data_IF_948173743298
#
_entry.id   IF_948173743298
#
_cell.length_a   1.000
_cell.length_b   1.000
_cell.length_c   1.000
_cell.angle_alpha   90.00
_cell.angle_beta   90.00
_cell.angle_gamma   90.00
#
_symmetry.space_group_name_H-M   'P 1'
#
loop_
_entity.id
_entity.type
_entity.pdbx_description
1 polymer ?
#
# COMPACT_ATOMS: atom_id res chain seq x y z
N UNK A 1 -3.53 13.50 -16.69
CA UNK A 1 -2.78 14.21 -17.46
C UNK A 1 -2.86 15.55 -17.18
N UNK A 2 -3.97 16.03 -18.24
CA UNK A 2 -4.25 17.26 -18.38
C UNK A 2 -5.23 18.08 -16.67
N UNK A 3 -5.73 17.59 -16.73
CA UNK A 3 -6.13 17.63 -14.99
C UNK A 3 -5.31 18.20 -14.09
N UNK A 4 -4.34 17.01 -14.06
CA UNK A 4 -3.15 17.66 -12.77
C UNK A 4 -2.48 18.77 -13.34
N UNK A 5 -2.15 19.03 -14.81
CA UNK A 5 -1.54 20.42 -15.16
C UNK A 5 -2.63 21.61 -15.21
N UNK A 6 -3.86 21.53 -15.45
CA UNK A 6 -4.73 22.56 -14.84
C UNK A 6 -4.94 22.94 -13.58
N UNK A 7 -5.80 21.81 -12.49
CA UNK A 7 -5.84 21.77 -11.15
C UNK A 7 -4.66 22.31 -10.30
N UNK A 8 -3.77 21.87 -10.83
CA UNK A 8 -1.92 22.10 -10.06
C UNK A 8 -1.88 23.55 -10.18
N UNK A 9 -1.69 23.96 -11.76
CA UNK A 9 -1.68 25.33 -12.08
C UNK A 9 -2.59 26.39 -11.15
N UNK A 10 -3.87 25.96 -10.96
CA UNK A 10 -5.06 26.67 -10.62
C UNK A 10 -4.68 27.03 -9.10
N UNK A 11 -3.81 25.86 -8.36
CA UNK A 11 -3.89 25.66 -6.82
C UNK A 11 -2.75 26.89 -6.73
N UNK A 12 -2.03 26.94 -7.81
CA UNK A 12 -0.73 27.38 -7.66
C UNK A 12 -1.25 28.88 -7.45
N UNK A 13 -2.03 29.38 -8.63
CA UNK A 13 -2.44 31.06 -8.53
C UNK A 13 -3.12 31.16 -7.49
N UNK A 14 -3.69 30.31 -6.59
CA UNK A 14 -4.74 30.35 -5.36
C UNK A 14 -3.91 30.51 -4.19
N UNK A 15 -2.52 30.38 -4.19
CA UNK A 15 -1.87 30.16 -3.00
C UNK A 15 -2.18 28.80 -2.14
N UNK A 16 -2.13 27.58 -3.02
CA UNK A 16 -1.98 26.59 -2.42
C UNK A 16 -0.88 25.68 -2.46
N UNK A 17 -0.50 25.13 -1.85
CA UNK A 17 0.52 24.04 -2.16
C UNK A 17 0.48 22.41 -2.48
N UNK A 18 -1.23 22.17 -2.38
CA UNK A 18 -1.66 21.06 -2.46
C UNK A 18 -0.92 20.62 -3.78
N UNK A 19 -0.74 19.08 -3.83
CA UNK A 19 0.37 18.16 -4.53
C UNK A 19 -1.04 17.37 -4.90
N UNK A 20 -0.58 16.45 -5.99
CA UNK A 20 -1.77 15.11 -6.46
C UNK A 20 -1.07 14.13 -6.10
N UNK A 21 -1.29 12.73 -5.73
CA UNK A 21 -0.71 11.54 -5.00
C UNK A 21 -1.40 10.89 -6.31
N UNK A 22 -0.13 10.48 -7.09
CA UNK A 22 -0.48 10.25 -8.78
C UNK A 22 -0.73 8.39 -8.62
N UNK A 23 -1.61 7.64 -9.46
CA UNK A 23 -2.00 6.35 -9.12
C UNK A 23 -3.10 5.84 -8.38
N UNK A 24 -2.67 5.22 -7.23
CA UNK A 24 -3.44 5.43 -6.07
C UNK A 24 -4.78 4.34 -6.62
N UNK A 25 -4.33 3.02 -7.30
CA UNK A 25 -4.81 2.05 -7.97
C UNK A 25 -5.54 0.89 -7.00
N UNK A 26 -6.27 0.19 -7.06
CA UNK A 26 -6.65 -1.01 -6.08
C UNK A 26 -5.29 -2.28 -6.07
N UNK A 27 -4.91 -2.16 -7.27
CA UNK A 27 -4.16 -3.45 -7.94
C UNK A 27 -2.37 -3.00 -7.84
N UNK A 28 -1.39 -3.63 -7.92
CA UNK A 28 -0.27 -3.66 -8.14
C UNK A 28 0.05 -3.63 -9.62
N UNK A 29 -0.99 -3.74 -10.41
CA UNK A 29 -0.56 -4.63 -12.09
C UNK A 29 -0.89 -2.94 -12.54
N UNK A 30 -1.68 -2.32 -11.66
CA UNK A 30 -2.40 -0.72 -12.37
C UNK A 30 -1.45 0.66 -12.61
N UNK A 31 0.14 -0.19 -13.02
CA UNK A 31 1.16 1.27 -12.89
C UNK A 31 0.88 2.19 -14.27
N UNK A 32 -0.20 0.93 -15.31
CA UNK A 32 0.38 2.33 -16.45
C UNK A 32 -0.71 3.07 -16.98
N UNK A 33 -1.89 3.49 -15.42
CA UNK A 33 -2.72 4.72 -15.11
C UNK A 33 -1.69 5.93 -15.00
N UNK A 34 -0.28 5.16 -14.84
CA UNK A 34 0.34 6.85 -13.84
C UNK A 34 1.55 7.15 -15.30
N UNK A 35 1.56 6.29 -16.38
CA UNK A 35 2.45 6.33 -17.45
C UNK A 35 2.79 7.83 -18.06
N UNK A 36 1.50 8.55 -18.51
CA UNK A 36 1.10 9.60 -19.02
C UNK A 36 1.40 11.02 -18.39
N UNK A 37 1.13 10.54 -17.07
CA UNK A 37 1.66 12.00 -16.01
C UNK A 37 2.62 11.61 -15.07
N UNK A 38 3.62 10.44 -15.32
CA UNK A 38 4.76 10.55 -14.82
C UNK A 38 5.99 10.41 -15.80
N UNK A 39 5.83 10.91 -17.37
CA UNK A 39 6.67 11.04 -18.39
C UNK A 39 6.26 12.43 -18.79
N UNK A 40 5.37 13.24 -18.42
CA UNK A 40 5.13 14.39 -18.89
C UNK A 40 6.17 16.05 -18.06
N UNK A 41 6.60 16.19 -18.11
CA UNK A 41 7.35 17.20 -17.52
C UNK A 41 6.67 18.48 -17.23
N UNK A 42 5.51 18.32 -17.76
CA UNK A 42 4.09 19.75 -17.04
C UNK A 42 3.73 19.13 -15.90
N UNK A 43 3.33 17.91 -16.04
CA UNK A 43 3.07 17.33 -14.93
C UNK A 43 3.83 17.03 -13.64
N UNK A 44 4.75 16.89 -13.50
CA UNK A 44 5.56 16.35 -12.40
C UNK A 44 5.90 17.42 -11.64
N UNK A 45 5.57 19.10 -11.75
CA UNK A 45 5.84 19.89 -10.77
C UNK A 45 4.62 19.74 -9.92
N UNK A 46 3.63 19.09 -9.85
CA UNK A 46 2.83 19.11 -9.32
C UNK A 46 2.18 17.83 -8.60
N UNK A 47 2.96 16.77 -8.65
CA UNK A 47 2.88 15.34 -8.11
C UNK A 47 3.90 15.28 -6.84
N UNK A 48 3.11 14.92 -5.73
CA UNK A 48 3.83 14.94 -4.47
C UNK A 48 3.99 13.86 -4.23
N UNK A 49 3.37 12.57 -4.83
CA UNK A 49 3.86 11.32 -4.06
C UNK A 49 3.20 10.36 -5.52
N UNK A 50 3.45 8.87 -5.08
CA UNK A 50 3.02 8.25 -6.11
C UNK A 50 2.31 6.86 -5.08
N UNK A 51 1.07 6.24 -5.36
CA UNK A 51 0.81 5.35 -4.79
C UNK A 51 -0.43 4.51 -5.53
N UNK A 52 -0.03 3.00 -4.82
CA UNK A 52 -1.28 2.12 -5.24
C UNK A 52 -1.44 1.07 -4.05
N UNK A 53 -2.33 0.10 -3.96
CA UNK A 53 -3.14 -0.26 -2.83
C UNK A 53 -2.56 -2.02 -3.00
N UNK A 54 -2.45 -2.67 -2.04
CA UNK A 54 -2.18 -3.90 -2.14
C UNK A 54 -2.66 -4.99 -2.43
N UNK A 55 -4.13 -5.05 -3.05
CA UNK A 55 -4.72 -5.89 -2.72
C UNK A 55 -4.24 -7.31 -3.46
N UNK A 56 -3.80 -7.24 -5.13
CA UNK A 56 -3.50 -7.95 -5.41
C UNK A 56 -2.09 -7.78 -6.79
N UNK A 57 -1.90 -8.19 -7.46
CA UNK A 57 -0.55 -8.01 -8.69
C UNK A 57 0.47 -7.83 -8.37
N UNK A 58 0.85 -8.61 -7.28
CA UNK A 58 2.45 -8.70 -6.71
C UNK A 58 3.33 -9.03 -6.91
N UNK A 59 3.69 -9.36 -8.23
CA UNK A 59 4.43 -9.78 -9.30
C UNK A 59 5.51 -8.65 -9.16
N UNK A 60 7.35 -9.44 -8.77
CA UNK A 60 8.28 -8.60 -9.18
C UNK A 60 8.45 -7.18 -10.26
N UNK A 61 7.81 -7.78 -11.54
CA UNK A 61 7.85 -6.87 -12.48
C UNK A 61 6.62 -5.50 -12.38
N UNK A 62 5.62 -5.54 -11.36
CA UNK A 62 4.78 -4.45 -11.02
C UNK A 62 5.27 -3.85 -9.96
N UNK A 63 5.42 -4.58 -8.92
CA UNK A 63 6.66 -4.29 -8.30
C UNK A 63 7.70 -2.97 -8.51
N UNK A 64 8.76 -3.72 -9.18
CA UNK A 64 9.73 -2.75 -10.00
C UNK A 64 9.11 -1.24 -10.66
N UNK A 65 8.04 -1.46 -11.33
CA UNK A 65 7.33 -0.77 -11.83
C UNK A 65 6.80 0.69 -11.30
N UNK A 66 6.49 0.07 -10.13
CA UNK A 66 6.12 1.48 -9.26
C UNK A 66 7.67 2.31 -8.56
N UNK A 67 8.34 1.35 -8.08
CA UNK A 67 9.85 1.57 -7.77
C UNK A 67 10.00 2.55 -9.03
N UNK A 68 10.12 1.75 -10.34
CA UNK A 68 10.94 3.29 -11.40
C UNK A 68 10.08 3.74 -11.74
N UNK A 69 8.12 4.37 -11.45
CA UNK A 69 7.72 5.90 -11.41
C UNK A 69 8.23 6.43 -10.33
N UNK A 70 8.15 6.10 -9.26
CA UNK A 70 8.31 6.64 -8.06
C UNK A 70 9.87 7.77 -8.31
N UNK A 71 10.98 6.59 -8.83
CA UNK A 71 12.52 7.42 -8.85
C UNK A 71 12.11 8.46 -10.35
N UNK A 72 11.57 8.19 -11.11
CA UNK A 72 11.00 8.85 -12.48
C UNK A 72 10.04 10.14 -11.57
N UNK A 73 9.78 9.94 -10.76
CA UNK A 73 8.96 11.40 -10.55
C UNK A 73 10.08 12.31 -9.28
N UNK A 74 10.73 11.33 -8.96
CA UNK A 74 11.74 11.85 -8.06
C UNK A 74 10.36 12.24 -6.72
N UNK A 75 9.73 11.12 -6.27
CA UNK A 75 9.01 11.41 -5.33
C UNK A 75 8.25 9.86 -4.29
N UNK A 76 7.93 9.99 -3.39
CA UNK A 76 7.83 8.71 -2.49
C UNK A 76 6.77 8.74 -3.09
N UNK A 77 6.36 6.88 -3.07
CA UNK A 77 5.63 5.68 -2.96
C UNK A 77 5.11 5.44 -1.99
N UNK A 78 3.79 5.25 -1.89
CA UNK A 78 2.67 4.43 -0.70
C UNK A 78 2.28 3.94 -1.08
N UNK A 79 1.87 2.59 -0.10
CA UNK A 79 0.85 1.65 -0.29
C UNK A 79 -0.41 2.33 0.98
N UNK A 80 -0.94 2.94 -0.13
CA UNK A 80 -2.32 3.78 0.09
C UNK A 80 -3.61 2.88 1.06
N UNK A 81 -3.63 1.61 0.37
CA UNK A 81 -4.28 0.41 1.30
C UNK A 81 -3.49 -0.67 1.30
N UNK A 82 -3.01 -0.99 2.80
CA UNK A 82 -2.34 -2.18 2.69
C UNK A 82 -3.28 -3.41 3.56
N UNK A 83 -3.49 -4.59 2.70
CA UNK A 83 -3.89 -6.00 2.79
C UNK A 83 -3.80 -6.82 1.23
N UNK A 84 -4.19 -8.52 1.90
CA UNK A 84 -4.46 -8.66 0.35
C UNK A 84 -6.00 -9.28 0.40
N UNK A 85 -6.14 -9.64 -1.18
CA UNK A 85 -7.60 -9.64 -0.91
C UNK A 85 -7.43 -10.86 -1.24
N UNK A 86 -8.17 -11.50 0.21
CA UNK A 86 -8.42 -13.16 0.44
C UNK A 86 -10.20 -13.13 0.14
N UNK A 87 -11.11 -12.25 -0.16
CA UNK A 87 -12.54 -12.38 -0.16
C UNK A 87 -12.95 -12.20 1.42
N UNK A 88 -12.57 -11.57 2.22
CA UNK A 88 -13.25 -11.54 3.80
C UNK A 88 -14.34 -11.06 3.77
N UNK A 89 -14.51 -10.08 3.03
CA UNK A 89 -15.89 -9.67 2.75
C UNK A 89 -16.76 -10.28 2.79
N UNK A 90 -16.97 -11.68 1.94
CA UNK A 90 -17.34 -13.25 2.31
C UNK A 90 -17.25 -13.61 3.57
N UNK A 91 -16.24 -13.96 3.28
CA UNK A 91 -15.60 -14.99 4.85
C UNK A 91 -14.99 -14.04 5.58
N UNK A 92 -14.75 -13.82 6.86
CA UNK A 92 -14.46 -13.07 7.62
C UNK A 92 -14.01 -13.43 8.04
N UNK A 93 -13.94 -14.73 8.85
CA UNK A 93 -13.55 -15.69 9.24
C UNK A 93 -12.23 -16.15 8.56
N UNK A 94 -11.27 -16.08 7.76
CA UNK A 94 -10.02 -15.92 6.84
C UNK A 94 -9.37 -15.03 7.67
N UNK A 95 -9.61 -14.02 8.15
CA UNK A 95 -8.64 -12.76 8.94
C UNK A 95 -7.81 -13.31 10.05
N UNK A 96 -8.51 -14.35 10.96
CA UNK A 96 -8.26 -15.35 11.96
C UNK A 96 -7.50 -16.19 11.87
N UNK A 97 -7.44 -16.80 10.80
CA UNK A 97 -6.29 -17.65 9.60
C UNK A 97 -4.98 -17.48 9.84
N UNK A 98 -3.84 -18.15 10.67
CA UNK A 98 -2.62 -18.29 10.71
C UNK A 98 -2.12 -17.83 9.65
N UNK A 99 -1.97 -19.34 8.42
CA UNK A 99 -1.94 -18.29 7.04
C UNK A 99 -2.41 -17.03 6.54
N UNK A 100 -3.44 -16.89 6.51
CA UNK A 100 -3.45 -15.50 5.74
C UNK A 100 -2.82 -14.27 6.17
N UNK A 101 -2.25 -14.42 7.80
CA UNK A 101 -1.35 -13.39 8.42
C UNK A 101 -0.31 -13.39 8.28
N UNK A 102 -0.03 -14.69 7.93
CA UNK A 102 1.78 -15.07 6.55
C UNK A 102 1.52 -14.57 6.13
N UNK A 103 0.42 -14.70 5.02
CA UNK A 103 0.72 -14.27 3.79
C UNK A 103 0.65 -13.25 3.27
N UNK A 104 -0.40 -12.21 3.84
CA UNK A 104 -0.27 -11.13 4.46
C UNK A 104 1.26 -10.31 4.26
N UNK A 105 1.88 -11.12 5.56
CA UNK A 105 2.94 -10.07 5.80
C UNK A 105 4.30 -10.97 4.73
N UNK A 106 4.45 -11.41 4.15
CA UNK A 106 5.35 -12.01 2.97
C UNK A 106 5.13 -10.81 1.81
N UNK A 107 4.19 -11.11 1.35
CA UNK A 107 3.65 -9.75 0.65
C UNK A 107 3.81 -8.68 0.97
N UNK A 108 3.72 -8.34 2.04
CA UNK A 108 4.33 -6.75 2.83
C UNK A 108 5.85 -6.67 2.85
N UNK A 109 6.74 -7.70 2.74
CA UNK A 109 8.23 -8.11 2.50
C UNK A 109 8.63 -7.89 1.38
N UNK A 110 7.77 -8.23 0.51
CA UNK A 110 8.30 -8.45 -0.94
C UNK A 110 8.07 -6.96 -1.40
N UNK A 111 6.81 -6.45 -1.03
CA UNK A 111 6.71 -5.09 -1.35
C UNK A 111 8.16 -3.91 -0.61
N UNK A 112 8.32 -4.12 0.18
CA UNK A 112 8.90 -3.11 0.60
C UNK A 112 10.73 -3.73 0.22
N UNK A 113 11.18 -4.63 0.00
CA UNK A 113 11.84 -5.39 -1.29
C UNK A 113 12.20 -4.75 -2.38
N UNK A 114 10.60 -4.79 -3.08
CA UNK A 114 11.25 -4.63 -4.54
C UNK A 114 10.36 -3.30 -5.27
N UNK A 115 9.53 -2.54 -4.04
CA UNK A 115 8.96 -1.17 -4.75
C UNK A 115 9.86 -0.05 -3.76
N UNK A 116 10.06 -1.14 -2.29
CA UNK A 116 10.63 0.44 -1.24
C UNK A 116 9.92 1.28 -1.21
N UNK A 117 8.53 1.17 -0.69
CA UNK A 117 7.85 2.24 -0.51
C UNK A 117 8.15 2.72 0.83
N UNK A 118 7.83 4.32 1.17
CA UNK A 118 8.14 5.06 2.10
C UNK A 118 7.05 4.69 3.64
N UNK A 119 6.12 4.19 2.94
CA UNK A 119 5.05 3.70 4.31
C UNK A 119 4.12 2.65 3.79
N UNK A 120 3.60 1.78 4.65
CA UNK A 120 2.49 0.85 4.25
C UNK A 120 1.16 1.34 4.96
N UNK A 121 0.20 1.42 4.48
CA UNK A 121 -1.00 2.05 5.03
C UNK A 121 -2.00 0.80 5.42
N UNK A 122 -2.43 0.03 6.79
CA UNK A 122 -3.09 -0.68 6.54
C UNK A 122 -4.73 -0.53 6.56
N UNK A 123 -5.19 -1.28 5.85
CA UNK A 123 -6.70 -1.13 5.80
C UNK A 123 -6.92 -2.53 6.58
N UNK A 124 -8.10 -2.46 7.63
CA UNK A 124 -7.92 -1.30 8.17
C UNK A 124 -8.11 -1.25 9.63
N UNK A 125 -7.78 -0.51 10.84
CA UNK A 125 -8.21 -0.63 11.93
C UNK A 125 -9.17 -1.26 12.56
N UNK A 126 -10.53 -0.64 11.78
CA UNK A 126 -12.05 -1.02 12.48
C UNK A 126 -12.62 -1.63 11.09
N UNK A 127 -13.76 -2.27 11.47
CA UNK A 127 -14.62 -3.25 10.39
C UNK A 127 -13.79 -4.03 9.58
N UNK A 128 -14.12 -4.30 8.34
CA UNK A 128 -13.52 -5.06 7.12
C UNK A 128 -12.27 -5.14 7.49
N UNK A 129 -11.10 -5.99 7.04
CA UNK A 129 -9.99 -6.40 7.28
C UNK A 129 -9.14 -6.03 8.42
N UNK A 130 -9.97 -5.78 9.65
CA UNK A 130 -8.90 -5.08 10.93
C UNK A 130 -8.07 -6.64 11.70
N UNK A 131 -7.00 -6.24 11.72
CA UNK A 131 -6.19 -7.16 12.38
C UNK A 131 -6.36 -7.19 14.20
N UNK A 132 -8.12 -6.58 14.34
CA UNK A 132 -8.69 -7.32 15.50
C UNK A 132 -9.89 -8.11 15.15
N UNK A 133 -10.52 -8.64 16.02
CA UNK A 133 -11.34 -9.81 15.72
C UNK A 133 -12.23 -9.34 17.14
N UNK A 134 -13.74 -10.01 17.12
CA UNK A 134 -14.85 -9.42 18.09
C UNK A 134 -15.03 -8.23 18.35
N UNK A 135 -15.72 -7.89 19.71
CA UNK A 135 -15.99 -6.57 19.45
C UNK A 135 -16.84 -5.68 18.54
N UNK A 136 -17.40 -6.55 17.74
CA UNK A 136 -18.22 -5.60 16.57
C UNK A 136 -17.58 -5.41 15.60
N UNK A 137 -16.81 -6.14 15.44
CA UNK A 137 -15.90 -6.60 13.67
C UNK A 137 -17.09 -7.53 13.29
N UNK A 138 -16.85 -7.17 11.58
CA UNK A 138 -18.07 -8.07 11.29
C UNK A 138 -19.26 -8.32 12.03
N UNK A 139 -19.28 -7.58 12.50
CA UNK A 139 -20.72 -7.83 13.52
C UNK A 139 -20.96 -8.72 14.56
N UNK A 140 -19.62 -9.66 14.72
CA UNK A 140 -18.99 -10.31 15.78
C UNK A 140 -19.51 -9.53 17.29
N UNK A 141 -20.22 -9.46 17.84
CA UNK A 141 -20.56 -8.79 19.01
C UNK A 141 -20.72 -10.30 20.63
N UNK A 142 -20.40 -11.77 20.23
CA UNK A 142 -20.58 -12.23 20.82
C UNK A 142 -18.89 -12.25 21.78
N UNK A 143 -18.21 -11.62 20.71
CA UNK A 143 -16.57 -12.02 21.60
C UNK A 143 -16.31 -10.92 21.92
N UNK A 144 -15.66 -10.84 22.81
CA UNK A 144 -14.50 -9.33 23.22
C UNK A 144 -13.78 -9.02 22.23
N UNK A 145 -13.08 -7.29 22.07
CA UNK A 145 -12.08 -7.25 21.47
C UNK A 145 -10.99 -8.04 21.34
N UNK A 146 -10.23 -8.32 20.55
CA UNK A 146 -8.95 -8.98 20.76
C UNK A 146 -8.49 -9.13 19.14
N UNK A 147 -6.66 -9.10 19.62
CA UNK A 147 -6.16 -9.29 19.01
C UNK A 147 -5.45 -10.61 17.75
N UNK A 148 -5.80 -10.81 16.47
CA UNK A 148 -5.19 -11.63 15.76
C UNK A 148 -3.51 -11.94 15.82
N UNK A 149 -3.68 -12.49 14.81
CA UNK A 149 -2.12 -12.95 14.36
C UNK A 149 -1.37 -12.23 13.49
N UNK A 150 -2.55 -11.68 12.89
CA UNK A 150 -1.87 -10.36 11.92
C UNK A 150 -1.45 -8.71 12.58
N UNK A 151 -2.67 -8.71 13.87
CA UNK A 151 -2.27 -7.61 14.90
C UNK A 151 -0.47 -8.22 15.40
N UNK A 152 -0.02 -8.89 15.68
CA UNK A 152 1.25 -9.37 16.51
C UNK A 152 2.03 -8.98 15.11
N UNK A 153 1.95 -9.70 13.72
CA UNK A 153 2.64 -9.79 12.31
C UNK A 153 2.80 -8.25 12.28
N UNK A 154 2.06 -6.90 12.22
CA UNK A 154 2.10 -5.83 11.90
C UNK A 154 2.88 -5.41 12.96
N UNK A 155 2.50 -5.56 14.21
CA UNK A 155 2.89 -5.11 15.47
C UNK A 155 4.78 -5.44 15.14
N UNK A 156 5.12 -6.10 14.99
CA UNK A 156 6.35 -6.85 14.68
C UNK A 156 7.18 -5.63 13.59
N UNK A 157 6.92 -6.21 12.65
CA UNK A 157 6.94 -5.49 11.45
C UNK A 157 7.00 -3.62 11.87
N UNK A 158 6.05 -3.25 12.40
CA UNK A 158 5.94 -1.88 12.86
C UNK A 158 6.81 -1.39 13.87
N UNK A 159 7.37 -2.24 14.73
CA UNK A 159 8.41 -1.85 15.52
C UNK A 159 10.43 -1.93 15.07
N UNK A 160 9.75 -2.57 13.35
CA UNK A 160 11.03 -2.35 12.99
C UNK A 160 11.87 -0.98 13.06
N UNK A 161 12.84 -0.44 13.14
CA UNK A 161 13.83 0.90 14.12
C UNK A 161 13.69 1.36 12.25
N UNK A 162 13.36 2.98 12.77
CA UNK A 162 13.47 3.77 11.36
C UNK A 162 14.56 4.04 10.40
N UNK A 163 14.48 4.24 9.30
CA UNK A 163 15.35 4.63 8.39
C UNK A 163 16.25 3.76 8.09
N UNK A 164 15.81 2.10 8.45
CA UNK A 164 16.46 1.23 7.71
C UNK A 164 15.82 0.80 6.28
N UNK A 165 16.66 -0.08 5.68
CA UNK A 165 15.84 -0.40 4.27
C UNK A 165 16.10 -2.34 4.32
N UNK A 166 14.79 -2.21 3.74
CA UNK A 166 14.95 -4.08 3.12
C UNK A 166 15.94 -4.41 2.23
N UNK A 167 16.43 -5.72 3.00
CA UNK A 167 17.59 -6.14 1.68
C UNK A 167 17.27 -7.12 1.57
N UNK A 168 17.51 -7.57 0.35
CA UNK A 168 16.98 -9.07 -0.37
C UNK A 168 17.55 -9.92 0.55
N UNK A 169 17.09 -10.89 0.57
CA UNK A 169 17.17 -12.24 1.28
C UNK A 169 17.65 -13.04 0.36
N UNK A 170 18.27 -14.30 0.54
CA UNK A 170 18.70 -15.35 -0.96
C UNK A 170 18.55 -16.21 -0.12
N UNK A 171 17.22 -17.54 0.12
CA UNK A 171 17.83 -18.60 1.55
C UNK A 171 18.12 -19.75 0.65
N UNK A 172 18.87 -20.62 1.13
CA UNK A 172 19.34 -22.09 0.50
C UNK A 172 18.10 -23.13 -0.07
N UNK A 173 16.77 -22.45 0.39
CA UNK A 173 15.80 -23.24 -0.53
C UNK A 173 15.30 -22.64 -1.17
N UNK A 174 15.74 -21.69 -2.04
CA UNK A 174 15.53 -21.14 -3.21
C UNK A 174 15.56 -21.60 -4.29
#
# INVERSE_FOLDING_TARGET
>A
NEMIKELGAYFRENGLKTEFLLGDTADANGWDFTTTASTDPQSRPYIGGVSFHSWRGWTDENLLRWYDISNRVDKPLFIGEGSIDAGAWRYPQILEEPTYALDEIDVYLKILNKAQPLTILQWQLTADYSPMSGGGIFGNTEEELHPTQRFFNLQQLGNTPKGLYALPITTSND
#
